data_IF_684313487171
#
_entry.id   IF_684313487171
#
_cell.length_a   1.000
_cell.length_b   1.000
_cell.length_c   1.000
_cell.angle_alpha   90.00
_cell.angle_beta   90.00
_cell.angle_gamma   90.00
#
_symmetry.space_group_name_H-M   'P 1'
#
loop_
_entity.id
_entity.type
_entity.pdbx_description
1 polymer ?
#
# COMPACT_ATOMS: atom_id res chain seq x y z
N UNK A 1 12.17 -3.04 10.46
CA UNK A 1 11.36 -1.62 10.20
C UNK A 1 9.78 -2.19 10.61
N UNK A 2 9.34 -1.59 11.31
CA UNK A 2 7.99 -1.96 11.38
C UNK A 2 6.20 -1.80 10.92
N UNK A 3 5.47 -2.68 11.10
CA UNK A 3 3.85 -2.46 9.85
C UNK A 3 3.34 -1.52 10.43
N UNK A 4 3.51 -0.81 11.60
CA UNK A 4 2.54 0.59 12.01
C UNK A 4 3.41 1.59 10.82
N UNK A 5 4.80 1.94 10.95
CA UNK A 5 5.60 2.85 9.77
C UNK A 5 5.03 2.57 8.28
N UNK A 6 5.30 1.64 8.00
CA UNK A 6 4.43 1.27 6.32
C UNK A 6 2.99 1.62 6.27
N UNK A 7 2.35 1.27 7.38
CA UNK A 7 0.71 1.66 7.31
C UNK A 7 0.49 3.22 7.04
N UNK A 8 1.55 3.71 8.16
CA UNK A 8 1.41 5.38 8.21
C UNK A 8 2.10 6.14 6.93
N UNK A 9 3.10 5.49 6.29
CA UNK A 9 3.62 5.74 4.99
C UNK A 9 2.42 5.62 3.72
N UNK A 10 2.00 4.95 3.99
CA UNK A 10 0.54 4.50 2.76
C UNK A 10 -0.53 5.03 3.07
N UNK A 11 -1.10 5.58 4.04
CA UNK A 11 -1.60 6.20 4.85
C UNK A 11 -1.47 7.66 4.47
N UNK A 12 -0.23 8.26 4.20
CA UNK A 12 0.21 9.58 3.99
C UNK A 12 -0.34 9.48 2.30
N UNK A 13 0.59 8.71 1.57
CA UNK A 13 0.28 8.51 0.51
C UNK A 13 -0.89 8.63 -0.31
N UNK A 14 -2.11 7.80 0.47
CA UNK A 14 -3.00 8.49 -0.20
C UNK A 14 -4.38 9.09 -0.10
N UNK A 15 -3.74 10.28 1.33
CA UNK A 15 -4.05 11.35 1.32
C UNK A 15 -3.29 12.49 0.78
N UNK A 16 -2.49 12.33 0.52
CA UNK A 16 -1.55 13.19 -1.00
C UNK A 16 -2.32 12.98 -1.79
N UNK A 17 -2.32 11.81 -2.08
CA UNK A 17 -2.83 11.47 -3.98
C UNK A 17 -4.21 12.17 -4.09
N UNK A 18 -5.09 11.96 -2.72
CA UNK A 18 -6.18 12.68 -2.55
C UNK A 18 -6.29 14.14 -3.24
N UNK A 19 -5.09 14.75 -2.09
CA UNK A 19 -5.41 16.27 -1.91
C UNK A 19 -4.44 16.98 -3.49
N UNK A 20 -3.69 15.95 -4.28
CA UNK A 20 -2.93 16.63 -5.36
C UNK A 20 -4.26 17.29 -6.23
N UNK A 21 -4.88 16.61 -6.65
CA UNK A 21 -5.63 17.93 -7.29
C UNK A 21 -7.07 17.89 -6.79
N UNK A 22 -8.08 19.59 -6.57
CA UNK A 22 -9.44 19.04 -6.37
C UNK A 22 -11.04 18.25 -6.54
N UNK A 23 -9.94 17.45 -7.76
CA UNK A 23 -11.26 16.45 -8.54
C UNK A 23 -10.90 15.22 -8.74
N UNK A 24 -9.33 15.14 -7.91
CA UNK A 24 -8.84 13.49 -8.16
C UNK A 24 -8.62 13.51 -7.27
N UNK A 25 -10.20 12.13 -6.90
CA UNK A 25 -9.97 10.87 -5.84
C UNK A 25 -8.64 10.43 -5.97
N UNK A 26 -8.30 8.95 -5.02
CA UNK A 26 -6.92 8.37 -4.92
C UNK A 26 -7.22 7.45 -6.16
N UNK A 27 -8.33 7.10 -7.00
CA UNK A 27 -8.45 5.95 -8.20
C UNK A 27 -7.69 6.64 -9.33
N UNK A 28 -8.43 7.99 -9.19
CA UNK A 28 -8.37 9.03 -10.76
C UNK A 28 -6.55 8.95 -10.24
N UNK A 29 -6.02 9.37 -9.63
CA UNK A 29 -4.70 9.31 -9.38
C UNK A 29 -3.84 7.59 -9.48
N UNK A 30 -4.16 6.79 -9.18
CA UNK A 30 -3.09 5.70 -9.83
C UNK A 30 -3.38 5.32 -10.84
N UNK A 31 -4.80 5.61 -11.33
CA UNK A 31 -5.18 5.35 -12.69
C UNK A 31 -4.28 6.06 -13.99
N UNK A 32 -4.63 7.23 -13.24
CA UNK A 32 -3.42 8.19 -14.25
C UNK A 32 -2.02 8.09 -14.34
N UNK A 33 -1.63 7.96 -13.33
CA UNK A 33 0.19 7.39 -13.56
C UNK A 33 0.43 6.23 -13.82
N UNK A 34 -0.54 5.17 -13.57
CA UNK A 34 -0.52 3.86 -13.87
C UNK A 34 0.53 3.16 -13.00
N UNK A 35 1.22 1.72 -13.75
CA UNK A 35 1.99 1.32 -12.85
C UNK A 35 3.51 1.97 -12.93
N UNK A 36 3.73 2.36 -13.93
CA UNK A 36 4.98 3.03 -14.64
C UNK A 36 5.39 4.58 -13.97
N UNK A 37 4.66 5.37 -13.55
CA UNK A 37 4.81 6.37 -12.98
C UNK A 37 4.34 6.16 -11.28
N UNK A 38 3.70 5.21 -10.71
CA UNK A 38 3.76 4.71 -9.17
C UNK A 38 5.16 3.84 -8.82
N UNK A 39 5.56 3.51 -9.74
CA UNK A 39 7.28 2.66 -9.55
C UNK A 39 8.29 3.67 -9.56
N UNK A 40 8.11 5.03 -10.39
CA UNK A 40 8.97 6.20 -10.69
C UNK A 40 8.81 6.89 -9.24
N UNK A 41 7.28 6.97 -8.65
CA UNK A 41 7.25 7.80 -7.46
C UNK A 41 7.81 7.19 -6.91
N UNK A 42 7.86 5.95 -6.35
CA UNK A 42 8.23 5.20 -5.06
C UNK A 42 9.93 5.46 -4.99
N UNK A 43 10.57 4.91 -6.44
CA UNK A 43 12.20 4.96 -6.45
C UNK A 43 12.62 6.07 -6.20
N UNK A 44 11.92 7.25 -6.60
CA UNK A 44 11.90 8.71 -6.29
C UNK A 44 11.82 8.62 -4.98
N UNK A 45 10.97 7.91 -3.79
CA UNK A 45 10.67 8.42 -2.85
C UNK A 45 11.72 8.00 -1.62
N UNK A 46 12.42 8.64 -0.45
CA UNK A 46 13.60 7.80 0.06
C UNK A 46 12.68 7.61 1.30
N UNK A 47 11.73 8.09 1.63
CA UNK A 47 10.73 7.45 3.01
C UNK A 47 10.48 6.06 2.07
N UNK A 48 10.12 5.77 1.09
CA UNK A 48 9.54 4.26 0.56
C UNK A 48 10.87 3.52 0.30
N UNK A 49 12.23 3.96 0.42
CA UNK A 49 12.91 2.88 0.08
C UNK A 49 13.75 2.60 1.56
N UNK A 50 13.41 3.21 2.44
CA UNK A 50 13.90 3.44 4.40
C UNK A 50 13.07 2.23 4.73
N UNK A 51 11.09 2.47 4.43
CA UNK A 51 10.54 1.99 5.36
C UNK A 51 9.92 0.53 4.94
N UNK A 52 9.32 0.60 3.59
CA UNK A 52 8.74 -0.01 3.21
C UNK A 52 9.24 -1.11 2.53
N UNK A 53 10.57 -1.11 1.62
CA UNK A 53 11.26 -2.15 1.45
C UNK A 53 12.00 -3.00 2.49
N UNK A 54 12.65 -2.55 3.46
CA UNK A 54 12.94 -3.20 4.16
C UNK A 54 12.61 -4.30 5.20
N UNK A 55 10.80 -3.56 5.21
CA UNK A 55 9.61 -4.61 6.05
C UNK A 55 9.50 -5.37 5.21
N UNK A 56 9.03 -5.22 3.91
CA UNK A 56 9.06 -6.35 3.01
C UNK A 56 10.06 -7.32 3.00
N UNK A 57 11.61 -7.11 2.73
CA UNK A 57 12.70 -7.79 3.13
C UNK A 57 12.71 -8.90 4.40
N UNK A 58 11.91 -8.56 5.49
CA UNK A 58 12.09 -9.06 6.85
C UNK A 58 10.51 -9.97 6.56
N UNK A 59 9.68 -9.42 6.28
CA UNK A 59 8.73 -10.48 5.76
C UNK A 59 9.19 -11.58 4.89
N UNK A 60 9.55 -11.31 3.59
CA UNK A 60 10.05 -12.28 2.26
C UNK A 60 11.14 -13.41 3.31
N UNK A 61 11.86 -12.91 4.17
CA UNK A 61 13.14 -14.13 4.78
C UNK A 61 12.17 -14.65 5.98
N UNK A 62 10.84 -14.41 6.66
CA UNK A 62 9.69 -15.14 7.29
C UNK A 62 9.90 -14.85 8.61
N UNK A 63 10.55 -13.72 9.11
CA UNK A 63 11.00 -12.91 10.18
C UNK A 63 9.57 -12.51 10.91
N UNK A 64 8.58 -12.08 10.23
CA UNK A 64 7.29 -12.32 10.90
C UNK A 64 5.98 -12.46 10.57
N UNK A 65 6.20 -13.89 10.23
CA UNK A 65 5.26 -14.77 9.94
C UNK A 65 3.69 -14.74 10.62
N UNK A 66 3.85 -14.46 12.00
CA UNK A 66 2.83 -14.66 13.14
C UNK A 66 2.23 -13.41 12.76
N UNK A 67 2.54 -12.15 13.04
CA UNK A 67 1.87 -10.79 12.97
C UNK A 67 0.89 -10.46 11.93
N UNK A 68 1.14 -11.23 11.04
CA UNK A 68 0.67 -10.81 9.62
C UNK A 68 -0.45 -11.73 9.36
N UNK A 69 -0.57 -12.65 9.55
CA UNK A 69 -1.98 -13.51 9.39
C UNK A 69 -3.52 -13.21 9.44
N UNK A 70 -3.41 -12.36 10.53
CA UNK A 70 -4.56 -11.56 11.32
C UNK A 70 -4.87 -10.30 10.96
N UNK A 71 -4.04 -9.67 9.97
CA UNK A 71 -3.39 -8.68 9.70
C UNK A 71 -4.62 -8.64 8.05
N UNK A 72 -3.74 -9.81 7.09
CA UNK A 72 -4.17 -10.17 5.94
C UNK A 72 -5.87 -10.73 6.13
N UNK A 73 -6.12 -11.46 7.15
CA UNK A 73 -7.69 -11.79 7.32
C UNK A 73 -8.43 -10.20 7.14
N UNK A 74 -8.05 -9.76 8.66
CA UNK A 74 -8.87 -8.05 8.51
C UNK A 74 -8.97 -7.39 6.39
N UNK A 75 -7.55 -7.30 6.40
CA UNK A 75 -8.01 -6.33 4.95
C UNK A 75 -8.46 -7.43 4.07
N UNK A 76 -8.46 -8.97 3.78
CA UNK A 76 -9.53 -9.62 3.15
C UNK A 76 -10.98 -9.39 2.87
N UNK A 77 -11.48 -9.58 4.50
CA UNK A 77 -12.77 -9.51 4.73
C UNK A 77 -13.52 -7.67 4.40
N UNK A 78 -12.41 -6.46 4.62
CA UNK A 78 -12.50 -5.04 3.36
C UNK A 78 -12.67 -5.24 2.45
N UNK A 79 -11.92 -6.13 1.65
CA UNK A 79 -11.96 -6.59 0.17
C UNK A 79 -13.17 -7.06 -0.54
N UNK A 80 -13.94 -7.48 0.42
CA UNK A 80 -15.06 -8.38 -0.30
C UNK A 80 -16.25 -7.24 -0.97
N UNK A 81 -16.49 -5.56 -0.35
CA UNK A 81 -16.98 -4.62 -0.54
C UNK A 81 -16.01 -4.13 -1.37
N UNK A 82 -16.44 -4.25 -2.73
CA UNK A 82 -16.15 -3.69 -4.18
C UNK A 82 -14.77 -1.76 -3.87
N UNK A 83 -14.34 -1.85 -2.78
CA UNK A 83 -13.51 -0.53 -2.50
C UNK A 83 -12.58 -0.27 -3.53
N UNK A 84 -12.02 -1.10 -3.63
CA UNK A 84 -10.32 -0.43 -4.54
C UNK A 84 -10.02 -1.43 -5.34
N UNK A 85 -10.49 -2.51 -5.65
CA UNK A 85 -9.40 -3.64 -5.97
C UNK A 85 -8.64 -3.75 -7.23
N UNK A 86 -8.81 -2.86 -8.58
CA UNK A 86 -7.82 -2.77 -9.28
C UNK A 86 -6.79 -1.63 -8.81
N UNK A 87 -6.66 -0.76 -8.31
CA UNK A 87 -5.36 0.36 -7.97
C UNK A 87 -5.00 -0.22 -7.09
N UNK A 88 -5.65 -0.62 -6.13
CA UNK A 88 -4.92 -1.12 -5.19
C UNK A 88 -3.52 -2.46 -5.19
N UNK A 89 -4.25 -3.62 -6.80
CA UNK A 89 -3.41 -4.17 -7.50
C UNK A 89 -2.04 -3.73 -8.11
N UNK A 90 -2.40 -2.59 -8.97
CA UNK A 90 -1.50 -1.55 -9.71
C UNK A 90 -0.61 -0.61 -8.15
N UNK A 91 -0.81 -0.80 -7.30
CA UNK A 91 0.09 0.14 -6.37
C UNK A 91 0.75 -1.11 -6.06
N UNK A 92 -0.04 -2.06 -5.28
CA UNK A 92 0.95 -3.67 -5.22
C UNK A 92 2.21 -3.69 -6.15
N UNK A 93 1.96 -3.81 -7.27
CA UNK A 93 2.45 -4.23 -8.33
C UNK A 93 3.70 -3.52 -8.46
N UNK A 94 3.55 -1.98 -8.52
CA UNK A 94 4.40 -1.03 -8.60
C UNK A 94 5.62 -0.83 -7.49
N UNK A 95 4.87 -1.12 -6.04
CA UNK A 95 5.80 -0.95 -4.93
C UNK A 95 6.68 -2.61 -4.92
N UNK A 96 6.04 -3.56 -5.41
CA UNK A 96 7.08 -4.78 -5.56
C UNK A 96 8.23 -4.32 -6.67
N UNK A 97 8.13 -3.99 -7.69
CA UNK A 97 8.71 -3.53 -8.39
C UNK A 97 9.80 -2.47 -8.60
N UNK A 98 9.49 -1.38 -7.32
CA UNK A 98 10.27 -0.56 -6.83
C UNK A 98 10.84 -0.75 -5.78
N UNK A 99 11.01 -1.73 -5.10
CA UNK A 99 11.73 -2.33 -4.55
C UNK A 99 12.50 -3.62 -4.77
N UNK A 100 12.23 -4.01 -5.91
CA UNK A 100 13.13 -4.89 -7.40
C UNK A 100 12.61 -6.42 -6.73
N UNK A 101 11.71 -6.97 -6.23
CA UNK A 101 10.91 -8.43 -5.99
C UNK A 101 10.31 -8.51 -7.36
N UNK A 102 11.36 -9.90 -7.75
CA UNK A 102 10.40 -10.41 -9.23
C UNK A 102 9.77 -11.72 -8.93
N UNK A 103 8.68 -12.46 -9.42
CA UNK A 103 8.66 -13.55 -9.54
C UNK A 103 8.00 -14.02 -8.21
N UNK A 104 8.69 -15.38 -7.39
CA UNK A 104 7.70 -16.02 -6.70
C UNK A 104 7.47 -15.06 -4.80
N UNK A 105 8.22 -14.23 -5.28
CA UNK A 105 8.85 -13.42 -3.65
C UNK A 105 7.50 -12.77 -3.44
N UNK A 106 6.97 -12.11 -5.13
CA UNK A 106 5.97 -11.37 -5.23
C UNK A 106 4.72 -11.62 -4.92
N UNK A 107 4.20 -12.80 -4.76
CA UNK A 107 2.74 -13.73 -4.11
C UNK A 107 2.67 -13.58 -3.09
N UNK A 108 3.65 -13.93 -2.30
CA UNK A 108 4.04 -13.85 -0.61
C UNK A 108 3.90 -11.93 -0.45
N UNK A 109 4.61 -11.15 -0.89
CA UNK A 109 4.64 -10.04 -0.34
C UNK A 109 3.18 -8.94 -0.65
N UNK A 110 2.50 -10.02 -1.95
CA UNK A 110 1.48 -9.19 -2.18
C UNK A 110 0.01 -9.13 -1.14
N UNK A 111 0.10 -10.41 -0.33
CA UNK A 111 -0.91 -10.20 0.40
C UNK A 111 -0.94 -9.11 1.68
N UNK A 112 0.30 -9.38 2.28
CA UNK A 112 0.55 -8.26 3.12
C UNK A 112 0.75 -6.90 2.45
N UNK A 113 1.06 -6.56 1.40
CA UNK A 113 1.17 -4.74 0.68
C UNK A 113 -0.37 -4.53 0.44
N UNK A 114 -1.13 -5.85 0.22
CA UNK A 114 -2.36 -5.01 0.09
C UNK A 114 -3.10 -4.85 1.53
N UNK A 115 -2.78 -5.62 2.61
CA UNK A 115 -3.34 -4.77 4.12
C UNK A 115 -2.89 -4.05 4.22
N UNK A 116 -1.58 -3.61 4.35
CA UNK A 116 -1.05 -2.47 4.40
C UNK A 116 -1.49 -1.17 3.98
N UNK A 117 -1.67 -1.13 2.62
CA UNK A 117 -2.18 -0.18 1.85
C UNK A 117 -3.90 0.37 2.31
N UNK A 118 -4.54 -0.77 2.26
CA UNK A 118 -5.78 -1.07 3.07
C UNK A 118 -6.00 -0.74 4.22
N UNK A 119 -5.15 -0.61 5.35
CA UNK A 119 -5.19 0.19 6.63
C UNK A 119 -4.68 1.32 6.54
N UNK A 120 -4.11 1.76 5.55
CA UNK A 120 -2.81 3.39 5.53
C UNK A 120 -4.50 3.79 5.03
N UNK A 121 -5.37 3.31 3.61
CA UNK A 121 -6.71 4.10 2.81
C UNK A 121 -7.90 4.41 3.87
N UNK A 122 -8.27 3.27 4.61
CA UNK A 122 -9.40 3.42 5.76
C UNK A 122 -9.54 4.18 6.84
N UNK A 123 -7.91 4.48 7.55
CA UNK A 123 -7.61 5.48 8.34
C UNK A 123 -7.82 6.95 7.56
N UNK A 124 -7.48 7.27 6.21
CA UNK A 124 -8.19 8.63 5.73
C UNK A 124 -9.71 8.90 5.85
N UNK A 125 -10.34 7.52 5.39
CA UNK A 125 -11.32 7.78 5.00
C UNK A 125 -12.57 7.53 6.80
N UNK A 126 -12.01 6.74 7.51
CA UNK A 126 -12.46 7.48 8.95
C UNK A 126 -12.13 8.63 9.72
N UNK A 127 -11.15 8.69 9.03
CA UNK A 127 -10.75 10.76 9.83
C UNK A 127 -11.58 11.32 8.92
N UNK A 128 -11.90 11.34 7.92
CA UNK A 128 -12.92 12.66 6.59
C UNK A 128 -13.60 12.24 7.56
N UNK A 129 -14.64 11.32 8.19
CA UNK A 129 -15.75 11.51 8.53
C UNK A 129 -16.34 11.55 9.97
N UNK A 130 -15.10 11.84 10.64
CA UNK A 130 -14.96 11.87 12.28
C UNK A 130 -14.92 13.86 12.25
N UNK A 131 -14.80 14.68 11.27
CA UNK A 131 -14.42 16.12 10.97
C UNK A 131 -16.26 16.70 10.59
N UNK A 132 -17.34 15.83 10.78
CA UNK A 132 -18.72 16.37 10.46
C UNK A 132 -19.38 16.23 11.98
#
# INVERSE_FOLDING_TARGET
MSYPESCDYFRKKCSEWSLTHPHYDMRKYVNHQGKTGLVAEFRNDPLFSRIVCPFLKQYAQGQEKDMTSSIIKEATSLLEGDFFTAEIDIIVIAVLEACGYEGTAMKLAKGLLTAIIIAGAIAVVASALKKK
#
